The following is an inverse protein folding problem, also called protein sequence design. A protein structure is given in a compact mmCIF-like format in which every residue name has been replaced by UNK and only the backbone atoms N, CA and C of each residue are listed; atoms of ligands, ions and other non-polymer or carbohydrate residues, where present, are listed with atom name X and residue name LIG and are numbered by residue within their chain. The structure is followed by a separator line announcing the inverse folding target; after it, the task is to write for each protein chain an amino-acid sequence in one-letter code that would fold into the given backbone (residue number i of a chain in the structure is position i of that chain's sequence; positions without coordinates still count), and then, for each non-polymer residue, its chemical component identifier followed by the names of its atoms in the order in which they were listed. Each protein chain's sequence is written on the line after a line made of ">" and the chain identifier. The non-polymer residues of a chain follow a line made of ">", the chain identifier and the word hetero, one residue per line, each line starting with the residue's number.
data_IF_603718808898
#
_entry.id   IF_603718808898
#
_cell.length_a   1.000
_cell.length_b   1.000
_cell.length_c   1.000
_cell.angle_alpha   90.00
_cell.angle_beta   90.00
_cell.angle_gamma   90.00
#
_symmetry.space_group_name_H-M   'P 1'
#
loop_
_entity.id
_entity.type
_entity.pdbx_description
1 polymer ?
#
# COMPACT_ATOMS: atom_id res chain seq x y z
N UNK A 1 -21.47 -21.97 17.90
CA UNK A 1 -19.57 -22.68 17.82
C UNK A 1 -18.88 -21.59 16.84
N UNK A 2 -19.04 -20.20 16.95
CA UNK A 2 -18.59 -19.60 15.96
C UNK A 2 -17.27 -18.13 15.87
N UNK A 3 -16.92 -18.40 17.59
CA UNK A 3 -16.03 -17.29 17.81
C UNK A 3 -14.54 -17.83 17.64
N UNK A 4 -13.98 -18.60 17.45
CA UNK A 4 -12.82 -18.94 17.49
C UNK A 4 -12.35 -19.00 16.38
N UNK A 5 -12.38 -19.05 14.98
CA UNK A 5 -11.93 -18.97 13.63
C UNK A 5 -12.13 -17.51 13.12
N UNK A 6 -12.18 -16.45 13.90
CA UNK A 6 -12.02 -15.01 13.68
C UNK A 6 -10.15 -15.06 13.88
N UNK A 7 -9.35 -15.18 15.41
CA UNK A 7 -8.18 -14.63 15.63
C UNK A 7 -7.06 -15.49 14.71
N UNK A 8 -7.74 -17.00 14.56
CA UNK A 8 -6.36 -17.56 13.66
C UNK A 8 -6.06 -17.05 12.72
N UNK A 9 -6.48 -16.63 11.51
CA UNK A 9 -6.16 -16.08 10.28
C UNK A 9 -5.49 -14.99 10.70
N UNK A 10 -5.68 -14.00 11.65
CA UNK A 10 -4.50 -12.67 11.38
C UNK A 10 -3.11 -12.92 12.18
N UNK A 11 -3.27 -14.02 13.36
CA UNK A 11 -1.95 -14.53 13.69
C UNK A 11 -1.14 -15.24 12.56
N UNK A 12 -1.88 -15.98 11.59
CA UNK A 12 -1.05 -16.68 10.61
C UNK A 12 -0.38 -15.36 9.70
N UNK A 13 -1.08 -14.29 9.32
CA UNK A 13 -1.13 -13.18 8.76
C UNK A 13 0.99 -12.79 9.22
N UNK A 14 0.37 -12.20 10.66
CA UNK A 14 1.94 -11.87 11.09
C UNK A 14 3.06 -13.09 11.32
N UNK A 15 2.10 -13.93 11.45
CA UNK A 15 3.73 -15.14 11.33
C UNK A 15 4.33 -15.50 10.24
N UNK A 16 3.59 -15.02 9.09
CA UNK A 16 3.73 -15.13 7.67
C UNK A 16 5.14 -14.04 7.54
N UNK A 17 4.70 -12.88 7.86
CA UNK A 17 5.14 -11.31 7.89
C UNK A 17 6.76 -11.44 9.04
N UNK A 18 7.11 -12.24 9.86
CA UNK A 18 8.17 -12.45 10.69
C UNK A 18 8.59 -13.64 10.00
N UNK A 19 8.35 -14.22 9.20
CA UNK A 19 8.70 -15.85 8.84
C UNK A 19 10.61 -15.06 8.43
N UNK A 20 11.33 -16.21 8.38
CA UNK A 20 12.48 -15.90 7.32
C UNK A 20 12.11 -16.21 5.86
N UNK A 21 11.61 -16.57 5.50
CA UNK A 21 11.53 -16.82 4.41
C UNK A 21 10.50 -15.57 3.72
N UNK A 22 9.88 -15.10 4.14
CA UNK A 22 9.67 -13.70 4.16
C UNK A 22 10.78 -12.27 3.74
N UNK A 23 11.26 -12.58 5.19
CA UNK A 23 12.38 -11.38 4.82
C UNK A 23 13.14 -11.45 4.73
N UNK A 24 13.66 -12.40 3.96
CA UNK A 24 14.91 -12.68 2.72
C UNK A 24 14.41 -12.28 1.85
N UNK A 25 13.08 -11.97 1.04
CA UNK A 25 12.66 -11.51 -0.14
C UNK A 25 12.56 -9.97 -0.10
N UNK A 26 13.39 -9.80 -1.18
CA UNK A 26 13.37 -8.48 -1.71
C UNK A 26 11.62 -7.75 -1.67
N UNK A 27 11.27 -6.67 -1.82
CA UNK A 27 10.39 -6.21 -2.73
C UNK A 27 10.15 -5.67 -4.28
N UNK A 28 12.17 -5.80 -4.77
CA UNK A 28 12.44 -5.04 -6.05
C UNK A 28 12.70 -5.67 -7.12
N UNK A 29 12.79 -7.30 -6.74
CA UNK A 29 12.60 -8.34 -8.28
C UNK A 29 11.56 -8.77 -8.17
N UNK A 30 11.47 -8.95 -9.35
CA UNK A 30 10.28 -9.93 -10.03
C UNK A 30 9.81 -11.27 -9.50
N UNK A 31 11.20 -12.44 -9.24
CA UNK A 31 11.52 -13.19 -8.87
C UNK A 31 10.48 -13.28 -7.23
N UNK A 32 11.37 -12.38 -6.20
CA UNK A 32 10.68 -12.22 -5.11
C UNK A 32 9.78 -11.63 -4.71
N UNK A 33 9.04 -10.87 -5.77
CA UNK A 33 7.23 -10.72 -5.60
C UNK A 33 6.10 -11.78 -5.76
N UNK A 34 6.62 -12.86 -6.56
CA UNK A 34 6.42 -13.76 -7.08
C UNK A 34 6.74 -15.11 -6.47
N UNK A 35 7.80 -15.38 -5.51
CA UNK A 35 7.63 -15.80 -4.43
C UNK A 35 7.05 -15.68 -3.04
N UNK A 36 6.65 -14.47 -3.09
CA UNK A 36 5.89 -13.91 -1.71
C UNK A 36 4.43 -14.21 -2.43
N UNK A 37 4.18 -14.55 -3.75
CA UNK A 37 2.52 -14.35 -3.93
C UNK A 37 2.09 -16.31 -3.62
N UNK A 38 3.07 -16.83 -4.00
CA UNK A 38 3.13 -18.16 -3.49
C UNK A 38 3.03 -18.66 -2.21
N UNK A 39 3.99 -17.54 -1.26
CA UNK A 39 3.54 -17.72 0.20
C UNK A 39 2.21 -17.75 0.73
N UNK A 40 1.91 -16.48 -0.21
CA UNK A 40 0.46 -16.10 0.44
C UNK A 40 -0.37 -16.88 0.03
N UNK A 41 -0.38 -17.76 -1.24
CA UNK A 41 -1.75 -19.06 -1.71
C UNK A 41 -1.16 -19.68 -0.29
N UNK A 42 0.10 -20.10 -0.40
CA UNK A 42 0.18 -21.59 1.14
C UNK A 42 -0.83 -21.12 2.30
N UNK A 43 -0.88 -19.60 2.28
CA UNK A 43 -1.34 -19.54 3.79
C UNK A 43 -2.67 -19.21 3.65
N UNK A 44 -3.83 -19.76 2.73
CA UNK A 44 -5.33 -20.30 2.29
C UNK A 44 -6.20 -18.49 2.02
N UNK A 45 -5.49 -17.48 2.28
CA UNK A 45 -5.75 -16.07 1.99
C UNK A 45 -6.44 -16.25 0.88
N UNK A 46 -7.30 -15.24 0.23
CA UNK A 46 -8.11 -14.65 -1.02
C UNK A 46 -6.80 -14.21 -2.06
N UNK A 47 -6.48 -15.31 -2.97
CA UNK A 47 -5.41 -14.69 -3.88
C UNK A 47 -5.15 -13.21 -4.10
N UNK A 48 -4.19 -12.48 -3.96
CA UNK A 48 -4.30 -11.22 -4.37
C UNK A 48 -4.47 -10.77 -5.94
N UNK A 49 -5.32 -10.31 -6.05
CA UNK A 49 -6.26 -9.41 -7.30
C UNK A 49 -5.60 -8.52 -7.23
N UNK A 50 -5.58 -7.66 -9.00
CA UNK A 50 -4.99 -5.89 -9.25
C UNK A 50 -5.56 -5.70 -10.37
N UNK A 51 -5.93 -4.79 -10.72
CA UNK A 51 -6.83 -3.89 -11.47
C UNK A 51 -5.33 -3.02 -12.41
N UNK A 52 -5.80 -3.61 -13.67
CA UNK A 52 -5.01 -3.49 -14.90
C UNK A 52 -4.96 -1.58 -14.96
N UNK A 53 -4.39 -0.84 -15.30
CA UNK A 53 -4.08 0.71 -15.37
C UNK A 53 -4.65 1.12 -16.54
N UNK A 54 -4.76 0.20 -17.56
CA UNK A 54 -5.56 0.21 -18.98
C UNK A 54 -6.87 0.04 -18.54
N UNK A 55 -7.39 -0.40 -17.45
CA UNK A 55 -9.04 -0.63 -17.24
C UNK A 55 -9.56 0.87 -16.80
N UNK A 56 -8.33 1.61 -15.65
CA UNK A 56 -8.83 2.43 -15.10
C UNK A 56 -8.62 3.85 -15.65
N UNK A 57 -7.92 3.48 -17.42
CA UNK A 57 -7.90 4.85 -17.97
C UNK A 57 -9.04 4.40 -19.15
N UNK A 58 -9.96 3.45 -19.42
CA UNK A 58 -10.92 2.85 -19.84
C UNK A 58 -12.58 3.38 -19.08
N UNK A 59 -12.52 3.36 -18.14
CA UNK A 59 -13.68 3.38 -16.97
C UNK A 59 -13.47 4.48 -16.63
N UNK A 60 -12.51 5.14 -16.34
CA UNK A 60 -12.52 6.50 -16.01
C UNK A 60 -13.22 6.54 -14.44
N UNK A 61 -13.66 5.64 -13.50
CA UNK A 61 -14.07 5.02 -12.18
C UNK A 61 -13.49 4.16 -11.56
N UNK A 62 -13.35 3.76 -9.71
CA UNK A 62 -12.86 2.77 -9.35
C UNK A 62 -13.64 1.85 -9.71
N UNK A 63 -13.62 0.70 -10.21
CA UNK A 63 -14.65 -0.68 -10.19
C UNK A 63 -15.06 -1.39 -9.19
N UNK A 64 -16.30 -1.59 -8.27
CA UNK A 64 -15.96 -2.85 -7.54
C UNK A 64 -15.88 -3.89 -7.86
N UNK A 65 -15.39 -4.63 -6.74
CA UNK A 65 -14.44 -5.92 -6.99
C UNK A 65 -15.33 -7.00 -8.02
N UNK A 66 -16.60 -7.19 -7.57
CA UNK A 66 -17.64 -8.18 -8.23
C UNK A 66 -17.74 -7.40 -9.74
N UNK A 67 -17.07 -6.67 -10.59
CA UNK A 67 -16.83 -5.99 -12.02
C UNK A 67 -16.62 -6.80 -12.58
N UNK A 68 -15.48 -8.14 -12.20
CA UNK A 68 -14.50 -8.51 -13.02
C UNK A 68 -13.74 -8.09 -13.79
N UNK A 69 -12.93 -6.85 -12.98
CA UNK A 69 -11.84 -5.90 -13.99
C UNK A 69 -10.35 -6.33 -13.89
N UNK A 70 -10.17 -7.31 -12.23
CA UNK A 70 -9.06 -7.18 -11.84
C UNK A 70 -8.62 -8.95 -11.87
N UNK A 71 -7.38 -9.25 -12.84
CA UNK A 71 -6.49 -9.97 -12.60
C UNK A 71 -5.57 -10.48 -11.56
N UNK A 72 -5.42 -11.92 -11.76
CA UNK A 72 -4.18 -12.59 -10.71
C UNK A 72 -2.95 -11.58 -10.44
N UNK A 73 -2.50 -11.42 -9.59
CA UNK A 73 -0.87 -10.44 -9.64
C UNK A 73 -0.45 -11.44 -10.70
N UNK A 74 -0.23 -13.22 -10.41
CA UNK A 74 0.97 -13.75 -11.11
C UNK A 74 0.69 -13.51 -12.53
N UNK A 75 -0.23 -13.36 -12.46
CA UNK A 75 -0.47 -13.14 -14.59
C UNK A 75 -0.32 -11.88 -14.65
N UNK A 76 -0.70 -10.62 -13.86
CA UNK A 76 0.25 -9.61 -14.08
C UNK A 76 2.15 -9.78 -13.93
N UNK A 77 2.55 -10.13 -13.45
CA UNK A 77 3.76 -10.11 -13.03
C UNK A 77 4.21 -10.69 -14.65
N UNK A 78 3.52 -11.54 -14.93
CA UNK A 78 4.30 -12.41 -16.64
C UNK A 78 3.71 -11.69 -17.47
N UNK A 79 3.37 -10.36 -17.57
CA UNK A 79 2.36 -9.18 -18.43
C UNK A 79 3.51 -7.93 -18.24
N UNK A 80 5.01 -8.04 -17.37
CA UNK A 80 5.37 -7.22 -17.70
C UNK A 80 5.44 -6.14 -16.45
N UNK A 81 3.96 -6.81 -15.24
CA UNK A 81 3.38 -5.88 -14.23
C UNK A 81 4.29 -5.59 -13.35
N UNK A 82 3.74 -4.35 -13.36
CA UNK A 82 4.28 -3.62 -11.95
C UNK A 82 3.34 -3.54 -10.78
N UNK A 83 3.24 -4.36 -9.62
CA UNK A 83 2.48 -4.44 -8.78
C UNK A 83 2.38 -2.66 -8.17
N UNK A 84 1.36 -2.14 -7.89
CA UNK A 84 1.69 -0.59 -7.31
C UNK A 84 0.05 -0.33 -6.36
N UNK A 85 0.82 -0.84 -4.74
CA UNK A 85 -0.32 -0.56 -3.75
C UNK A 85 -0.43 1.42 -4.16
N UNK A 86 -2.15 1.08 -3.72
CA UNK A 86 -2.54 2.51 -3.37
C UNK A 86 -2.81 2.61 -2.00
N UNK A 87 -2.50 3.70 -0.98
CA UNK A 87 -2.98 4.20 -0.06
C UNK A 87 -3.59 5.02 0.06
N UNK A 88 -4.82 5.15 1.12
CA UNK A 88 -5.57 5.93 0.37
C UNK A 88 -6.98 6.03 1.42
N UNK A 89 -7.44 7.15 1.79
CA UNK A 89 -8.19 7.01 2.34
C UNK A 89 -9.84 7.14 1.42
N UNK A 90 -10.94 6.11 1.66
CA UNK A 90 -12.34 6.44 1.50
C UNK A 90 -12.89 8.26 1.20
N UNK A 91 -13.27 8.67 -0.01
CA UNK A 91 -13.79 10.15 -0.05
C UNK A 91 -15.21 10.20 0.75
N UNK A 92 -15.94 9.18 0.42
CA UNK A 92 -17.58 9.36 0.87
C UNK A 92 -17.66 7.89 1.40
N UNK A 93 -17.32 7.62 2.76
CA UNK A 93 -17.43 6.28 3.54
C UNK A 93 -19.09 6.27 4.00
N UNK A 94 -19.26 7.42 4.18
CA UNK A 94 -20.86 7.10 4.44
C UNK A 94 -21.72 6.47 3.42
N UNK A 95 -21.30 6.17 1.82
CA UNK A 95 -22.20 6.54 0.75
C UNK A 95 -21.96 4.92 0.39
N UNK A 96 -20.77 4.50 1.25
CA UNK A 96 -19.35 3.15 0.92
C UNK A 96 -19.08 3.28 -0.48
N UNK A 97 -18.51 4.37 -0.63
CA UNK A 97 -17.62 5.04 -2.15
C UNK A 97 -16.29 5.36 -1.49
N UNK A 98 -15.35 4.70 -2.22
CA UNK A 98 -13.92 5.07 -2.07
C UNK A 98 -13.69 6.74 -2.64
N UNK A 99 -14.20 7.23 -3.76
CA UNK A 99 -13.30 8.31 -4.79
C UNK A 99 -14.64 9.29 -4.41
N UNK A 100 -14.92 10.10 -5.06
CA UNK A 100 -15.15 11.39 -4.33
C UNK A 100 -16.65 11.76 -5.74
N UNK A 101 -17.30 12.62 -5.42
CA UNK A 101 -18.75 12.79 -6.77
C UNK A 101 -17.90 12.20 -8.31
N UNK A 102 -17.08 13.16 -8.62
CA UNK A 102 -16.25 13.53 -9.68
C UNK A 102 -15.61 12.07 -10.07
N UNK A 103 -15.35 11.18 -9.52
CA UNK A 103 -14.33 9.99 -9.84
C UNK A 103 -12.77 10.63 -9.41
N UNK A 104 -12.74 11.74 -9.07
CA UNK A 104 -11.32 12.45 -9.03
C UNK A 104 -9.93 11.24 -9.06
N UNK A 105 -10.02 10.34 -7.65
CA UNK A 105 -9.03 9.41 -7.74
C UNK A 105 -8.83 9.00 -9.20
N UNK A 106 -9.46 7.95 -9.34
CA UNK A 106 -9.70 6.82 -10.61
C UNK A 106 -9.11 7.92 -11.63
N UNK A 107 -9.29 8.95 -12.20
CA UNK A 107 -8.35 9.63 -13.24
C UNK A 107 -7.27 10.37 -12.59
N UNK A 108 -6.86 10.23 -11.68
CA UNK A 108 -5.55 10.66 -11.42
C UNK A 108 -4.45 9.63 -11.39
N UNK A 109 -5.10 8.73 -10.97
CA UNK A 109 -4.46 7.25 -10.83
C UNK A 109 -4.12 6.41 -12.41
N UNK A 110 -5.27 6.36 -13.37
CA UNK A 110 -5.30 6.58 -14.61
C UNK A 110 -4.46 7.08 -15.06
N UNK A 111 -4.65 8.90 -15.02
CA UNK A 111 -3.09 9.89 -15.57
C UNK A 111 -1.58 9.46 -15.24
N UNK A 112 -1.02 8.87 -13.94
CA UNK A 112 0.10 8.42 -13.58
C UNK A 112 0.14 7.12 -13.95
N UNK A 113 -0.58 5.92 -13.93
CA UNK A 113 -0.52 5.22 -14.70
C UNK A 113 0.11 5.16 -16.16
N UNK A 114 -0.77 5.77 -17.29
CA UNK A 114 -0.08 6.50 -18.54
C UNK A 114 1.07 6.86 -18.62
N UNK A 115 1.44 7.88 -17.68
CA UNK A 115 2.50 8.39 -17.48
C UNK A 115 4.10 7.48 -17.24
N UNK A 116 3.89 6.96 -16.48
CA UNK A 116 4.67 5.76 -15.60
C UNK A 116 5.07 4.49 -16.86
N UNK A 117 3.52 4.34 -17.39
CA UNK A 117 4.04 3.27 -18.63
C UNK A 117 4.61 3.82 -20.24
N UNK A 118 4.30 5.17 -20.26
CA UNK A 118 5.49 5.86 -20.99
C UNK A 118 6.61 6.29 -20.71
N UNK A 119 6.99 6.80 -19.79
CA UNK A 119 8.57 6.87 -19.24
C UNK A 119 9.24 5.39 -19.41
N UNK A 120 8.58 4.33 -18.53
CA UNK A 120 9.13 3.07 -18.39
C UNK A 120 8.33 2.32 -19.11
N UNK A 121 8.97 2.24 -20.53
CA UNK A 121 8.79 1.52 -21.54
C UNK A 121 8.60 0.23 -21.16
N UNK A 122 7.66 -0.49 -21.72
CA UNK A 122 7.50 -1.85 -21.45
C UNK A 122 7.40 -2.58 -20.28
N UNK A 123 6.79 -1.57 -19.08
CA UNK A 123 6.51 -2.14 -17.88
C UNK A 123 4.58 -1.64 -17.86
N UNK A 124 4.07 -2.45 -17.20
CA UNK A 124 2.56 -2.08 -17.39
C UNK A 124 2.07 -1.69 -15.56
N UNK A 125 1.11 -0.85 -15.28
CA UNK A 125 1.10 -0.53 -14.08
C UNK A 125 -0.49 -1.59 -13.83
N UNK A 126 -0.35 -2.27 -12.52
CA UNK A 126 -1.30 -3.24 -12.06
C UNK A 126 -1.58 -2.19 -10.56
N UNK A 127 -2.51 -1.65 -10.43
CA UNK A 127 -3.40 -1.18 -9.17
C UNK A 127 -3.39 -2.10 -8.11
N UNK A 128 -3.17 -2.32 -6.97
CA UNK A 128 -3.82 -2.41 -6.11
C UNK A 128 -4.78 -1.89 -4.86
N UNK A 129 -6.18 -1.87 -4.76
CA UNK A 129 -6.80 -0.83 -4.32
C UNK A 129 -7.36 -1.60 -3.90
N UNK A 130 -8.24 -1.36 -2.12
CA UNK A 130 -9.13 -2.40 -1.57
C UNK A 130 -10.64 -2.39 -2.11
N UNK A 131 -10.87 -1.26 -2.72
CA UNK A 131 -12.23 -1.11 -3.27
C UNK A 131 -12.55 -2.51 -4.61
N UNK A 132 -11.52 -2.29 -5.33
CA UNK A 132 -11.09 -2.98 -6.81
C UNK A 132 -10.65 -4.63 -6.37
N UNK A 133 -10.24 -4.97 -5.56
CA UNK A 133 -9.49 -5.92 -5.20
C UNK A 133 -10.16 -6.83 -4.24
N UNK A 134 -10.52 -6.66 -3.22
CA UNK A 134 -10.96 -6.78 -2.35
C UNK A 134 -12.95 -7.21 -2.40
N UNK A 135 -13.22 -8.71 -2.09
CA UNK A 135 -14.45 -8.73 -2.06
C UNK A 135 -15.29 -7.66 -1.26
N UNK A 136 -16.20 -7.29 -1.86
CA UNK A 136 -17.17 -6.08 -1.10
C UNK A 136 -17.74 -6.70 -0.59
N UNK A 137 -18.85 -7.92 -0.89
CA UNK A 137 -19.56 -9.08 0.04
C UNK A 137 -19.21 -9.54 0.91
N UNK A 138 -18.01 -9.90 0.73
CA UNK A 138 -16.99 -10.58 2.14
C UNK A 138 -15.82 -9.72 1.97
N UNK A 139 -15.58 -8.59 2.73
CA UNK A 139 -14.54 -8.06 3.01
C UNK A 139 -13.41 -8.43 3.60
N UNK A 140 -14.14 -9.10 4.96
CA UNK A 140 -12.82 -9.92 5.69
C UNK A 140 -12.07 -10.71 5.89
N UNK A 141 -12.04 -11.47 4.62
CA UNK A 141 -11.08 -12.56 4.45
C UNK A 141 -9.75 -11.26 3.74
N UNK A 142 -10.13 -10.61 3.06
CA UNK A 142 -9.12 -9.60 2.07
C UNK A 142 -8.50 -8.43 2.91
N UNK A 143 -9.43 -8.03 3.53
CA UNK A 143 -8.81 -7.21 4.98
C UNK A 143 -7.64 -7.65 5.79
N UNK A 144 -7.95 -8.72 6.51
CA UNK A 144 -6.96 -9.74 7.28
C UNK A 144 -5.72 -9.56 6.05
N UNK A 145 -5.59 -10.04 4.74
CA UNK A 145 -4.69 -10.51 4.10
C UNK A 145 -4.16 -9.11 3.28
N UNK A 146 -4.88 -7.46 3.83
CA UNK A 146 -4.01 -6.61 2.99
C UNK A 146 -2.58 -6.70 3.55
N UNK A 147 -1.72 -6.54 4.87
CA UNK A 147 -0.48 -6.31 4.83
C UNK A 147 0.43 -7.25 4.13
N UNK A 148 -0.34 -8.11 3.83
CA UNK A 148 0.38 -9.56 2.52
C UNK A 148 1.02 -8.25 1.47
N UNK A 149 -0.66 -7.72 1.03
CA UNK A 149 -0.76 -7.49 -0.67
C UNK A 149 0.33 -6.40 -0.59
N UNK A 150 0.22 -5.35 0.50
CA UNK A 150 0.95 -3.84 0.98
C UNK A 150 2.76 -4.64 0.19
N UNK A 151 3.38 -5.43 1.32
CA UNK A 151 3.91 -5.98 1.58
C UNK A 151 4.61 -6.67 0.23
N UNK A 152 3.90 -7.11 -0.48
CA UNK A 152 3.89 -8.39 -2.06
C UNK A 152 3.96 -6.91 -3.09
N UNK A 153 3.43 -6.04 -3.05
CA UNK A 153 3.30 -4.87 -4.03
C UNK A 153 5.17 -4.69 -4.32
N UNK A 154 5.08 -4.25 -5.60
CA UNK A 154 6.59 -3.64 -6.18
C UNK A 154 6.83 -2.23 -5.65
N UNK A 155 5.72 -1.40 -5.52
CA UNK A 155 5.87 0.05 -5.86
C UNK A 155 4.30 0.55 -4.71
N UNK A 156 4.67 1.43 -3.95
CA UNK A 156 3.61 2.27 -3.41
C UNK A 156 3.47 3.36 -3.61
N UNK A 157 1.73 4.03 -3.83
CA UNK A 157 1.69 5.53 -4.33
C UNK A 157 0.91 5.95 -3.08
N UNK A 158 0.79 7.11 -2.21
CA UNK A 158 0.05 7.56 -1.52
C UNK A 158 -0.64 8.35 -1.93
N UNK A 159 -2.36 8.19 -2.03
CA UNK A 159 -3.71 9.41 -2.53
C UNK A 159 -3.68 10.72 -1.48
N UNK A 160 -2.75 11.59 -1.21
CA UNK A 160 -3.15 12.26 0.08
C UNK A 160 -3.96 12.74 -0.27
N UNK A 161 -4.98 13.39 0.48
CA UNK A 161 -6.12 14.54 0.49
C UNK A 161 -5.44 15.24 2.34
N UNK A 162 -6.24 16.13 2.61
CA UNK A 162 -5.85 17.25 3.76
C UNK A 162 -5.43 16.71 5.00
N UNK A 163 -6.18 15.45 5.26
CA UNK A 163 -6.25 14.57 6.59
C UNK A 163 -5.89 12.90 6.32
N UNK A 164 -5.07 12.77 5.20
CA UNK A 164 -4.39 11.33 4.93
C UNK A 164 -3.47 10.76 6.04
N UNK A 165 -2.43 11.80 6.73
CA UNK A 165 -1.96 11.30 7.67
C UNK A 165 -2.16 11.71 8.93
N UNK A 166 -3.80 11.43 9.49
CA UNK A 166 -4.51 11.71 10.05
C UNK A 166 -4.92 10.11 10.40
N UNK A 167 -4.91 9.34 9.45
CA UNK A 167 -5.60 8.36 9.44
C UNK A 167 -4.69 6.83 9.99
N UNK A 168 -5.08 6.34 11.06
CA UNK A 168 -4.39 4.85 11.68
C UNK A 168 -3.38 4.08 10.18
N UNK A 169 -4.91 3.26 9.56
CA UNK A 169 -4.59 2.91 7.90
C UNK A 169 -3.45 3.37 7.54
N UNK A 170 -3.55 4.46 7.18
CA UNK A 170 -2.99 5.25 6.08
C UNK A 170 -1.27 5.18 6.76
N UNK A 171 -0.88 5.17 7.49
CA UNK A 171 0.66 5.37 8.31
C UNK A 171 1.00 3.80 8.20
N UNK A 172 0.00 2.91 8.95
CA UNK A 172 0.57 1.63 8.53
C UNK A 172 1.09 1.03 7.67
N UNK A 173 0.15 1.43 6.51
CA UNK A 173 0.56 0.85 5.27
C UNK A 173 1.97 1.15 4.54
N UNK A 174 1.74 2.79 5.16
CA UNK A 174 3.26 3.03 4.94
C UNK A 174 4.50 2.70 6.04
N UNK A 175 4.52 2.63 7.05
CA UNK A 175 5.55 1.85 7.48
C UNK A 175 5.54 0.69 7.24
N UNK A 176 4.46 -0.57 6.85
CA UNK A 176 4.75 -1.93 6.20
C UNK A 176 5.95 -1.40 4.67
N UNK A 177 5.37 -0.60 3.75
CA UNK A 177 5.85 -0.27 3.05
C UNK A 177 7.20 -0.08 2.81
N UNK A 178 7.63 0.90 3.86
CA UNK A 178 9.03 1.31 4.31
C UNK A 178 9.44 0.24 4.87
N UNK A 179 9.40 -0.97 5.00
CA UNK A 179 9.72 -1.92 5.67
C UNK A 179 10.43 -2.98 4.61
N UNK A 180 9.09 -3.57 4.19
CA UNK A 180 9.07 -4.32 2.83
C UNK A 180 9.45 -4.46 1.17
N UNK A 181 8.99 -2.68 0.98
CA UNK A 181 9.01 -2.11 -0.65
C UNK A 181 10.22 -1.13 -0.73
N UNK A 182 11.00 -1.46 -1.64
CA UNK A 182 11.74 -0.82 -2.12
C UNK A 182 11.91 0.80 -2.53
N UNK A 183 10.60 1.21 -2.41
CA UNK A 183 9.69 2.32 -2.67
C UNK A 183 9.02 2.88 -1.60
N UNK A 184 8.87 2.50 -0.17
CA UNK A 184 8.66 2.76 0.43
C UNK A 184 9.35 3.90 0.97
N UNK A 185 10.64 3.96 1.23
CA UNK A 185 10.96 5.50 1.54
C UNK A 185 11.17 6.32 1.16
N UNK A 186 10.37 6.03 -0.31
CA UNK A 186 10.43 7.54 -1.39
C UNK A 186 9.05 7.10 -2.24
N UNK A 187 8.24 7.04 -1.29
CA UNK A 187 6.80 6.58 -2.36
C UNK A 187 6.06 7.77 -3.30
N UNK A 188 5.54 6.91 -4.07
CA UNK A 188 4.82 8.20 -4.90
C UNK A 188 3.64 8.82 -3.98
N UNK A 189 3.95 10.11 -4.17
CA UNK A 189 2.54 10.86 -3.78
C UNK A 189 1.91 11.48 -5.03
N UNK A 190 0.64 11.33 -4.70
CA UNK A 190 -0.28 12.11 -5.43
C UNK A 190 -1.58 12.89 -4.54
N UNK A 191 -1.56 14.55 -5.01
CA UNK A 191 -2.48 14.94 -3.97
C UNK A 191 -3.53 15.17 -4.63
N UNK A 192 -4.83 15.37 -4.41
CA UNK A 192 -6.04 15.56 -4.72
C UNK A 192 -6.18 17.34 -4.41
N UNK A 193 -5.37 18.01 -5.33
CA UNK A 193 -5.46 19.85 -5.16
C UNK A 193 -6.17 20.18 -6.66
N UNK A 194 -7.13 21.08 -6.27
CA UNK A 194 -7.45 21.86 -7.84
C UNK A 194 -6.19 22.75 -8.28
N UNK A 195 -4.63 22.36 -7.90
CA UNK A 195 -3.73 22.88 -9.02
C UNK A 195 -3.76 21.84 -10.33
N UNK A 196 -4.21 20.37 -9.72
CA UNK A 196 -4.53 19.50 -10.91
C UNK A 196 -4.57 19.39 -11.97
N UNK A 197 -6.15 20.28 -11.91
CA UNK A 197 -6.97 20.28 -13.26
C UNK A 197 -6.90 21.58 -14.01
N UNK A 198 -5.39 22.47 -13.48
CA UNK A 198 -4.98 23.78 -14.07
C UNK A 198 -3.60 22.75 -15.00
N UNK A 199 -2.97 22.48 -14.37
CA UNK A 199 -1.95 21.12 -15.22
C UNK A 199 -2.24 20.17 -15.61
N UNK A 200 -3.45 19.55 -15.53
CA UNK A 200 -3.76 18.72 -16.62
C UNK A 200 -3.94 19.24 -18.13
N UNK A 201 -3.73 20.74 -18.22
CA UNK A 201 -4.43 21.17 -19.63
C UNK A 201 -2.98 21.42 -20.07
N UNK A 202 -1.68 21.35 -19.76
CA UNK A 202 -0.57 21.86 -20.10
C UNK A 202 0.62 20.58 -20.18
N UNK A 203 0.84 19.86 -21.30
CA UNK A 203 1.73 18.71 -21.75
C UNK A 203 2.87 18.21 -20.66
N UNK A 204 2.62 17.09 -20.35
CA UNK A 204 3.42 16.32 -19.62
C UNK A 204 2.46 16.25 -18.42
N UNK A 205 3.27 14.90 -17.33
CA UNK A 205 2.42 14.67 -16.06
C UNK A 205 2.31 16.08 -15.01
N UNK A 206 2.24 17.26 -15.37
CA UNK A 206 1.88 18.66 -15.11
C UNK A 206 0.76 18.47 -14.79
N UNK A 207 0.80 18.40 -12.97
CA UNK A 207 -0.11 19.04 -12.40
C UNK A 207 -0.89 17.76 -11.19
N UNK A 208 -0.39 16.49 -11.46
CA UNK A 208 0.32 15.62 -10.10
C UNK A 208 1.64 15.99 -9.16
N UNK A 209 1.54 16.46 -8.34
CA UNK A 209 2.43 17.20 -7.37
C UNK A 209 3.18 15.30 -7.23
N UNK A 210 3.77 15.00 -8.12
CA UNK A 210 4.87 13.62 -8.12
C UNK A 210 5.82 14.14 -7.18
N UNK A 211 6.14 14.07 -5.88
CA UNK A 211 7.37 13.40 -5.07
C UNK A 211 7.69 12.16 -5.11
N UNK A 212 9.23 12.40 -5.04
CA UNK A 212 9.56 10.68 -4.49
C UNK A 212 10.68 11.42 -3.64
N UNK A 213 10.21 12.38 -2.29
CA UNK A 213 10.52 13.00 -1.45
C UNK A 213 10.62 11.50 -0.20
N UNK A 214 11.61 11.66 0.85
CA UNK A 214 12.06 11.28 1.91
C UNK A 214 10.50 11.60 3.11
N UNK A 215 9.48 10.90 3.20
CA UNK A 215 8.26 11.20 4.68
C UNK A 215 8.65 10.81 5.72
N UNK A 216 9.07 11.38 6.70
CA UNK A 216 8.55 10.70 7.79
C UNK A 216 7.59 9.79 8.57
N UNK A 217 7.59 8.98 8.96
CA UNK A 217 5.86 7.91 9.21
C UNK A 217 5.90 8.60 11.10
N UNK A 218 4.74 8.59 10.46
CA UNK A 218 3.79 9.36 11.65
C UNK A 218 3.35 7.72 12.45
N UNK A 219 3.52 7.83 13.90
CA UNK A 219 2.83 7.00 14.44
C UNK A 219 1.64 6.30 14.06
N UNK A 220 0.86 5.35 13.73
CA UNK A 220 -0.23 4.90 13.47
C UNK A 220 -1.73 5.05 15.26
N UNK A 221 -0.74 4.73 16.25
CA UNK A 221 -1.51 4.36 17.47
C UNK A 221 -2.16 5.66 17.66
N UNK A 222 -1.73 7.16 17.27
CA UNK A 222 -2.03 7.97 18.43
C UNK A 222 -3.25 8.75 16.69
N UNK A 223 -2.93 7.96 15.70
CA UNK A 223 -3.94 8.51 14.75
C UNK A 223 -5.00 8.34 14.57
N UNK A 224 -6.53 8.67 13.88
CA UNK A 224 -7.61 8.20 13.58
C UNK A 224 -7.78 7.17 12.79
N UNK A 225 -8.66 5.96 13.71
CA UNK A 225 -9.47 4.95 13.16
C UNK A 225 -10.56 5.22 12.48
N UNK A 226 -10.83 4.23 11.48
CA UNK A 226 -12.71 4.43 11.25
C UNK A 226 -13.23 3.58 12.47
N UNK A 227 -12.91 2.68 12.91
CA UNK A 227 -13.48 1.54 13.97
C UNK A 227 -12.23 1.40 14.95
N UNK A 228 -12.70 1.61 15.99
CA UNK A 228 -11.70 1.15 17.24
C UNK A 228 -11.74 -0.22 17.04
N UNK A 229 -12.51 -1.42 16.96
CA UNK A 229 -11.87 -2.38 16.71
C UNK A 229 -10.66 -2.84 16.10
N UNK A 230 -10.48 -1.54 14.73
CA UNK A 230 -9.21 -1.90 13.95
C UNK A 230 -7.64 -1.48 14.99
N UNK A 231 -7.68 -0.84 16.37
CA UNK A 231 -6.95 -0.61 16.63
C UNK A 231 -5.39 -1.65 17.12
N UNK A 232 -6.11 -2.78 17.39
CA UNK A 232 -5.05 -4.34 17.67
C UNK A 232 -4.73 -4.44 16.04
N UNK A 233 -5.29 -5.12 15.08
CA UNK A 233 -4.54 -5.33 13.67
C UNK A 233 -3.40 -4.22 13.59
N UNK A 234 -3.77 -2.83 13.60
CA UNK A 234 -2.63 -1.43 13.27
C UNK A 234 -1.68 -1.44 14.13
N UNK A 235 -1.78 -2.23 15.37
CA UNK A 235 -0.42 -2.29 16.24
C UNK A 235 0.04 -3.28 15.95
N UNK A 236 -0.55 -4.53 15.62
CA UNK A 236 0.17 -5.58 15.09
C UNK A 236 1.07 -5.71 14.14
N UNK A 237 0.54 -4.62 13.39
CA UNK A 237 1.31 -4.63 12.09
C UNK A 237 2.27 -3.15 12.48
N UNK A 238 2.08 -2.48 12.86
CA UNK A 238 3.18 -1.52 13.18
C UNK A 238 4.15 -2.37 14.07
N UNK A 239 4.31 -3.27 14.53
CA UNK A 239 5.32 -4.27 15.87
C UNK A 239 5.89 -5.24 14.81
N UNK A 240 5.17 -5.65 13.50
CA UNK A 240 5.66 -6.93 13.01
C UNK A 240 7.01 -6.08 11.79
N UNK A 241 6.40 -4.78 11.22
CA UNK A 241 7.25 -3.74 10.53
C UNK A 241 8.21 -3.25 10.99
N UNK A 242 8.27 -3.09 12.23
CA UNK A 242 9.40 -2.28 13.03
C UNK A 242 10.42 -3.58 13.24
N UNK A 243 9.85 -4.84 14.13
CA UNK A 243 11.14 -5.67 14.11
C UNK A 243 11.40 -6.08 12.38
N UNK A 244 11.04 -6.39 11.74
CA UNK A 244 11.61 -6.55 10.66
C UNK A 244 12.30 -5.87 9.56
N UNK A 245 12.31 -4.46 10.32
CA UNK A 245 13.63 -3.36 10.13
C UNK A 245 14.68 -3.52 10.82
N UNK A 246 14.56 -3.62 12.02
CA UNK A 246 16.02 -3.99 12.95
C UNK A 246 16.70 -5.36 12.31
N UNK A 247 15.89 -6.30 12.40
CA UNK A 247 16.54 -7.67 12.07
C UNK A 247 17.30 -7.31 10.66
N UNK A 248 16.66 -6.50 9.12
CA UNK A 248 17.14 -6.31 8.32
C UNK A 248 18.72 -5.36 8.39
N UNK A 249 18.35 -4.16 9.21
CA UNK A 249 19.68 -3.33 9.14
C UNK A 249 20.66 -3.86 10.14
N UNK A 250 20.54 -4.43 10.89
CA UNK A 250 21.39 -5.68 11.97
C UNK A 250 22.39 -6.49 10.54
N UNK A 251 21.56 -7.03 10.16
CA UNK A 251 22.21 -8.02 8.78
C UNK A 251 23.20 -6.83 7.87
N UNK A 252 22.73 -6.44 7.45
CA UNK A 252 23.46 -5.10 6.74
C UNK A 252 24.79 -4.49 7.57
N UNK A 253 24.76 -4.43 8.74
CA UNK A 253 26.23 -3.98 9.42
C UNK A 253 26.72 -5.38 10.16
N UNK A 254 26.60 -6.80 9.99
CA UNK A 254 26.84 -7.74 9.37
C UNK A 254 27.62 -7.87 8.39
N UNK A 255 26.88 -7.78 7.07
CA UNK A 255 27.78 -7.70 5.98
C UNK A 255 28.44 -6.70 5.68
N UNK A 256 28.85 -5.38 6.26
CA UNK A 256 29.79 -4.15 6.09
C UNK A 256 29.22 -3.45 5.35
N UNK A 257 28.04 -3.01 5.29
CA UNK A 257 27.55 -1.99 4.13
C UNK A 257 27.20 -1.18 5.89
N UNK A 258 27.99 0.05 5.89
CA UNK A 258 28.39 0.92 6.40
C UNK A 258 27.06 1.96 6.21
N UNK A 259 25.77 2.45 7.12
CA UNK A 259 25.01 3.57 7.60
C UNK A 259 24.58 3.93 6.08
N UNK A 260 22.72 3.19 6.47
CA UNK A 260 22.13 4.27 6.01
C UNK A 260 21.54 4.87 7.58
N UNK A 261 21.60 6.26 7.21
CA UNK A 261 21.41 7.08 8.70
C UNK A 261 20.48 6.44 9.61
N UNK A 262 20.68 6.03 10.51
CA UNK A 262 19.94 5.51 11.83
C UNK A 262 18.80 6.75 12.22
N UNK A 263 19.16 8.38 12.04
CA UNK A 263 18.56 9.61 11.78
C UNK A 263 17.34 9.90 11.63
N UNK A 264 16.78 8.77 10.87
CA UNK A 264 14.92 8.27 10.85
C UNK A 264 14.73 8.25 11.66
N UNK A 265 14.21 9.04 12.94
CA UNK A 265 13.66 9.16 14.05
C UNK A 265 12.47 8.58 14.04
N UNK A 266 12.22 7.44 14.31
CA UNK A 266 10.94 6.44 14.87
C UNK A 266 10.41 6.96 16.16
N UNK A 267 9.29 8.09 16.01
CA UNK A 267 8.53 8.73 16.70
C UNK A 267 9.52 10.31 17.40
N UNK A 268 9.23 11.24 17.11
CA UNK A 268 9.05 12.45 17.60
C UNK A 268 7.93 12.62 19.11
N UNK A 269 8.62 12.57 19.78
CA UNK A 269 7.99 12.89 20.75
C UNK A 269 8.13 14.09 21.00
N UNK A 270 7.41 15.16 20.78
CA UNK A 270 7.50 16.36 21.79
C UNK A 270 6.98 16.59 22.51
N UNK A 271 7.88 16.26 23.99
CA UNK A 271 7.78 16.62 25.58
C UNK A 271 6.54 18.22 25.67
N UNK A 272 5.51 17.17 25.68
CA UNK A 272 4.68 18.59 26.88
C UNK A 272 5.63 18.62 28.08
N UNK A 273 5.61 20.21 27.83
CA UNK A 273 6.64 21.01 29.53
C UNK A 273 5.81 22.28 29.23
N UNK A 274 4.63 22.59 29.48
CA UNK A 274 4.44 23.92 30.16
C UNK A 274 3.24 23.85 31.78
N UNK A 275 4.26 23.93 32.50
CA UNK A 275 2.79 24.49 33.96
C UNK A 275 2.09 25.76 33.28
#
# INVERSE_FOLDING_TARGET
>A
MGANQSNAGAHDVLTLLNSREWQELSGSRVQDVRRKLELIDRLGVPPMRVLPSAELRRLRLLPRSDCARTVDARAALENRGVIMFCSHRWLRPDEGRPDNALNRKARVLAMFGEWYERKYTGRNIYWWLDWCCIDQDDPLPGVRALPLYVAASNDIMCYETADYDARAWCQVERIVAFTFMASGRVPWVVCDSSALDAALRLAGPVGVRVTREPRLLVDPSGCKLSTESDREPVEGLKMVALRAKVATDERRLEFGVTSIDASVCIFGMEGSDHP
#
